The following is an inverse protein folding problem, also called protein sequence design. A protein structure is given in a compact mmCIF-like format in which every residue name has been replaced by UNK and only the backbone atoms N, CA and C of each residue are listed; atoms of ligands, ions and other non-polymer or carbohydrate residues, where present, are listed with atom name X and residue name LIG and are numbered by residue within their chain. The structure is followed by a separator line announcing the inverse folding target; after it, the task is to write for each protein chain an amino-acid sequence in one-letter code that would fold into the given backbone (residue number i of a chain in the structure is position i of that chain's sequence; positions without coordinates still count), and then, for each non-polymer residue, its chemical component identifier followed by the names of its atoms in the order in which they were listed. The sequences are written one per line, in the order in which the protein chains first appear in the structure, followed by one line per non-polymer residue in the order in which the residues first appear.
data_IF_130911176082
#
_entry.id   IF_130911176082
#
_cell.length_a   1.000
_cell.length_b   1.000
_cell.length_c   1.000
_cell.angle_alpha   90.00
_cell.angle_beta   90.00
_cell.angle_gamma   90.00
#
_symmetry.space_group_name_H-M   'P 1'
#
loop_
_entity.id
_entity.type
_entity.pdbx_description
1 polymer ?
#
# COMPACT_ATOMS: atom_id res chain seq x y z
N UNK A 1 3.70 18.87 -8.43
CA UNK A 1 3.54 17.60 -7.42
C UNK A 1 2.67 18.47 -7.09
N UNK A 2 1.23 17.64 -7.49
CA UNK A 2 0.35 17.74 -5.94
C UNK A 2 -0.44 16.87 -5.42
N UNK A 3 -0.67 16.73 -4.03
CA UNK A 3 -0.87 15.46 -2.90
C UNK A 3 -2.11 15.92 -2.00
N UNK A 4 -3.05 15.07 -1.96
CA UNK A 4 -4.24 15.44 -1.08
C UNK A 4 -4.82 13.72 -0.66
N UNK A 5 -5.51 13.99 0.13
CA UNK A 5 -6.29 12.12 0.48
C UNK A 5 -7.78 12.31 -0.25
N UNK A 6 -8.11 10.87 -0.73
CA UNK A 6 -8.99 10.90 -1.84
C UNK A 6 -9.48 9.67 -0.98
N UNK A 7 -10.82 9.35 -1.38
CA UNK A 7 -11.87 8.10 -0.94
C UNK A 7 -11.38 6.91 -1.72
N UNK A 8 -11.41 5.92 -1.95
CA UNK A 8 -10.98 4.77 -2.31
C UNK A 8 -12.40 3.83 -2.40
N UNK A 9 -13.65 3.48 -3.12
CA UNK A 9 -14.40 2.49 -2.74
C UNK A 9 -14.35 1.55 -2.83
N UNK A 10 -14.80 0.57 -1.70
CA UNK A 10 -14.67 -0.37 -1.91
C UNK A 10 -15.94 -1.55 -1.31
N UNK A 11 -16.84 -2.11 -1.95
CA UNK A 11 -18.09 -2.63 -2.20
C UNK A 11 -18.78 -1.43 -1.62
N UNK A 12 -19.81 -1.46 -0.47
CA UNK A 12 -20.82 -0.82 -0.10
C UNK A 12 -20.11 0.47 0.75
N UNK A 13 -18.74 0.20 0.99
CA UNK A 13 -18.28 1.78 1.80
C UNK A 13 -17.08 2.30 1.08
N UNK A 14 -16.48 3.14 1.89
CA UNK A 14 -15.06 3.84 1.54
C UNK A 14 -14.06 4.28 2.54
N UNK A 15 -12.50 3.77 1.55
CA UNK A 15 -11.93 4.35 2.80
C UNK A 15 -10.63 5.50 2.40
N UNK A 16 -9.83 5.77 3.05
CA UNK A 16 -9.34 7.39 2.99
C UNK A 16 -7.42 6.32 1.93
N UNK A 17 -6.95 7.52 0.96
CA UNK A 17 -5.80 7.01 0.56
C UNK A 17 -5.20 8.52 0.42
N UNK A 18 -3.85 8.60 0.33
CA UNK A 18 -2.98 8.98 0.28
C UNK A 18 -2.65 9.16 -1.16
N UNK A 19 -3.05 10.31 -2.08
CA UNK A 19 -2.75 10.65 -3.81
C UNK A 19 -1.71 11.66 -3.87
N UNK A 20 -0.28 11.01 -4.50
CA UNK A 20 0.61 12.04 -5.23
C UNK A 20 0.51 12.21 -6.07
N UNK A 21 0.47 13.00 -6.97
CA UNK A 21 0.60 13.02 -8.60
C UNK A 21 1.52 13.86 -9.04
N UNK A 22 2.54 13.25 -10.08
CA UNK A 22 3.45 14.19 -10.54
C UNK A 22 3.22 15.64 -11.28
N UNK A 23 4.46 15.91 -11.36
CA UNK A 23 4.51 17.67 -11.91
C UNK A 23 3.92 17.25 -13.56
N UNK A 24 4.20 16.57 -13.83
CA UNK A 24 3.27 16.27 -15.57
C UNK A 24 2.17 16.12 -15.72
N UNK A 25 1.32 15.39 -14.34
CA UNK A 25 -0.05 15.09 -14.14
C UNK A 25 0.00 14.07 -14.47
N UNK A 26 0.80 13.08 -14.92
CA UNK A 26 0.91 11.98 -15.66
C UNK A 26 1.47 10.60 -15.39
N UNK A 27 1.78 9.44 -15.53
CA UNK A 27 2.84 8.67 -14.97
C UNK A 27 2.11 7.01 -14.91
N UNK A 28 3.08 6.29 -14.80
CA UNK A 28 3.28 4.75 -13.83
C UNK A 28 2.58 4.86 -12.38
N UNK A 29 2.03 4.03 -12.26
CA UNK A 29 1.09 3.80 -10.83
C UNK A 29 2.23 2.84 -9.86
N UNK A 30 1.62 3.27 -8.89
CA UNK A 30 2.89 2.98 -7.56
C UNK A 30 1.42 2.78 -6.12
N UNK A 31 1.56 1.46 -5.93
CA UNK A 31 0.85 1.21 -4.04
C UNK A 31 2.05 1.48 -3.63
N UNK A 32 1.68 2.44 -2.33
CA UNK A 32 3.01 2.28 -0.99
C UNK A 32 2.19 1.92 0.03
N UNK A 33 2.77 0.77 0.65
CA UNK A 33 2.08 -0.11 1.74
C UNK A 33 2.51 0.00 2.86
N UNK A 34 1.96 0.99 3.82
CA UNK A 34 2.19 1.17 4.93
C UNK A 34 2.90 0.21 6.21
N UNK A 35 3.96 0.43 7.06
CA UNK A 35 3.88 -0.22 8.17
C UNK A 35 3.14 -0.35 9.21
N UNK A 36 3.14 -0.76 10.24
CA UNK A 36 2.20 -0.59 11.77
C UNK A 36 1.99 0.92 12.43
N UNK A 37 2.38 1.52 11.35
CA UNK A 37 2.29 2.98 12.03
C UNK A 37 1.59 3.89 11.19
N UNK A 38 0.60 2.76 10.60
CA UNK A 38 -0.22 3.76 9.41
C UNK A 38 0.10 5.02 8.16
N UNK A 39 -0.74 5.45 7.76
CA UNK A 39 0.33 6.27 6.63
C UNK A 39 0.73 7.47 6.86
N UNK A 40 1.70 7.27 8.06
CA UNK A 40 1.95 8.51 8.68
C UNK A 40 3.02 9.64 7.61
N UNK A 41 3.50 10.47 8.65
CA UNK A 41 4.35 11.75 8.03
C UNK A 41 5.44 10.88 7.10
N UNK A 42 6.17 9.89 7.29
CA UNK A 42 6.90 8.85 6.39
C UNK A 42 6.64 8.39 5.16
N UNK A 43 5.54 8.01 5.47
CA UNK A 43 5.00 7.05 3.85
C UNK A 43 4.50 8.35 3.25
N UNK A 44 3.77 9.13 3.83
CA UNK A 44 3.49 10.37 3.08
C UNK A 44 4.61 10.64 1.90
N UNK A 45 5.55 10.88 2.81
CA UNK A 45 7.16 11.68 2.03
C UNK A 45 7.26 10.44 0.78
N UNK A 46 7.05 9.07 1.47
CA UNK A 46 7.50 8.26 0.59
C UNK A 46 7.18 8.48 -0.60
N UNK A 47 5.30 8.14 -0.81
CA UNK A 47 4.85 8.48 -1.34
C UNK A 47 5.30 9.95 -2.70
N UNK A 48 5.46 11.16 -1.95
CA UNK A 48 5.38 12.18 -2.59
C UNK A 48 7.04 12.10 -3.32
N UNK A 49 7.83 11.71 -2.64
CA UNK A 49 9.19 11.20 -3.40
C UNK A 49 8.95 10.40 -4.66
N UNK A 50 8.45 9.45 -5.00
CA UNK A 50 7.68 8.44 -5.98
C UNK A 50 7.19 9.39 -6.96
N UNK A 51 6.03 10.30 -6.45
CA UNK A 51 5.00 11.78 -7.67
C UNK A 51 6.55 12.30 -7.97
N UNK A 52 7.39 13.04 -6.86
CA UNK A 52 8.67 13.86 -7.61
C UNK A 52 9.26 13.16 -8.96
N UNK A 53 9.69 11.52 -8.74
CA UNK A 53 10.21 10.51 -9.47
C UNK A 53 9.06 10.42 -11.05
N UNK A 54 8.26 10.71 -11.01
CA UNK A 54 6.80 10.99 -12.79
C UNK A 54 6.45 9.62 -11.94
N UNK A 55 6.15 9.27 -10.62
CA UNK A 55 4.67 8.16 -10.38
C UNK A 55 3.93 8.68 -10.07
N UNK A 56 1.96 8.25 -10.17
CA UNK A 56 1.23 8.34 -9.46
C UNK A 56 1.19 7.52 -8.18
N UNK A 57 1.53 7.99 -7.34
CA UNK A 57 1.87 7.47 -6.11
C UNK A 57 0.35 7.11 -5.07
N UNK A 58 -0.35 6.28 -4.22
CA UNK A 58 -1.47 6.50 -3.36
C UNK A 58 -0.86 5.25 -2.46
N UNK A 59 -0.99 5.82 -1.19
CA UNK A 59 -0.87 5.34 -0.14
C UNK A 59 -1.95 5.06 0.59
N UNK A 60 -2.75 3.78 0.24
CA UNK A 60 -4.21 3.45 1.30
C UNK A 60 -4.23 3.18 2.83
N UNK A 61 -5.16 3.62 3.07
CA UNK A 61 -5.16 3.38 4.44
C UNK A 61 -5.37 1.92 5.43
N UNK A 62 -4.63 1.03 5.29
CA UNK A 62 -5.32 -0.46 5.32
C UNK A 62 -5.54 -0.71 6.54
N UNK A 63 -5.29 0.09 8.03
CA UNK A 63 -5.75 -0.01 9.25
C UNK A 63 -7.26 0.60 9.37
N UNK A 64 -7.81 1.35 8.48
CA UNK A 64 -9.10 1.85 8.25
C UNK A 64 -10.74 0.90 8.73
N UNK A 65 -10.65 0.11 8.85
CA UNK A 65 -11.45 -0.50 9.58
C UNK A 65 -11.33 -0.91 10.46
N UNK A 66 -10.49 -0.82 11.82
CA UNK A 66 -9.96 -0.85 12.93
C UNK A 66 -10.29 0.72 13.42
N UNK A 67 -9.35 1.39 12.90
CA UNK A 67 -8.87 2.85 13.36
C UNK A 67 -8.50 3.89 11.77
N UNK A 68 -9.75 4.43 11.57
CA UNK A 68 -9.18 5.22 10.18
C UNK A 68 -8.11 6.30 10.61
N UNK A 69 -7.40 6.62 9.64
CA UNK A 69 -6.57 8.00 9.55
C UNK A 69 -5.39 8.10 10.65
N UNK A 70 -4.63 6.53 11.22
CA UNK A 70 -3.73 6.17 12.08
C UNK A 70 -2.10 7.01 11.63
N UNK A 71 -1.57 7.81 12.46
CA UNK A 71 -0.22 8.39 12.04
C UNK A 71 0.53 8.04 13.36
N UNK A 72 1.35 7.14 13.71
CA UNK A 72 1.92 6.73 14.45
C UNK A 72 3.38 7.14 14.67
N UNK A 73 3.97 7.73 15.52
CA UNK A 73 5.30 7.73 15.67
C UNK A 73 6.58 6.14 15.66
N UNK A 74 7.77 5.89 16.04
CA UNK A 74 8.10 4.80 15.72
C UNK A 74 8.85 3.94 17.01
N UNK A 75 8.04 4.65 18.11
CA UNK A 75 8.68 4.44 19.56
C UNK A 75 8.11 4.74 20.56
N UNK A 76 8.27 3.95 21.65
CA UNK A 76 7.14 4.20 23.08
C UNK A 76 5.93 3.68 22.81
N UNK A 77 4.72 4.25 23.49
CA UNK A 77 3.12 3.86 22.93
C UNK A 77 2.79 3.49 21.90
N UNK A 78 3.11 4.24 20.72
CA UNK A 78 2.85 4.52 19.62
C UNK A 78 3.11 3.16 18.76
N UNK A 79 4.31 2.27 19.00
CA UNK A 79 4.92 1.37 18.63
C UNK A 79 3.73 -0.01 19.10
N UNK A 80 3.67 0.51 20.21
CA UNK A 80 2.82 -0.82 21.15
C UNK A 80 1.14 -0.78 20.37
N UNK A 81 1.25 0.41 19.63
CA UNK A 81 -0.32 0.75 19.51
C UNK A 81 -0.40 0.32 17.55
N UNK A 82 0.96 0.20 17.74
CA UNK A 82 0.81 -0.25 16.12
C UNK A 82 1.02 -1.70 15.84
N UNK A 83 1.51 -2.32 16.96
CA UNK A 83 1.09 -4.12 17.15
C UNK A 83 -0.12 -4.39 17.49
N UNK A 84 -0.83 -3.23 18.75
CA UNK A 84 -2.19 -3.90 18.86
C UNK A 84 -2.99 -3.70 17.47
N UNK A 85 -3.36 -2.37 16.65
CA UNK A 85 -3.63 -2.60 15.28
C UNK A 85 -3.62 -3.55 14.04
N UNK A 86 -2.04 -3.82 14.15
CA UNK A 86 -2.11 -5.18 13.02
C UNK A 86 -2.55 -6.59 13.86
N UNK A 87 -2.21 -6.54 15.15
CA UNK A 87 -3.02 -8.06 15.64
C UNK A 87 -4.88 -8.41 15.46
N UNK A 88 -5.34 -6.99 15.45
CA UNK A 88 -6.64 -6.31 14.93
C UNK A 88 -6.70 -6.86 13.59
N UNK A 89 -6.36 -6.50 12.96
CA UNK A 89 -6.09 -6.54 11.56
C UNK A 89 -6.19 -7.75 10.65
N UNK A 90 -7.83 -7.65 9.78
CA UNK A 90 -7.88 -8.85 8.84
C UNK A 90 -7.09 -8.73 7.72
N UNK A 91 -5.98 -9.52 7.48
CA UNK A 91 -5.50 -9.00 6.30
C UNK A 91 -5.81 -9.64 5.24
N UNK A 92 -6.42 -10.63 5.21
CA UNK A 92 -7.59 -11.03 3.99
C UNK A 92 -8.20 -9.91 3.43
N UNK A 93 -9.35 -9.24 4.96
CA UNK A 93 -9.96 -7.50 3.89
C UNK A 93 -9.00 -6.75 3.60
N UNK A 94 -7.65 -6.48 4.16
CA UNK A 94 -6.83 -5.41 3.70
C UNK A 94 -6.39 -5.89 2.43
N UNK A 95 -5.96 -7.35 2.04
CA UNK A 95 -5.58 -7.41 0.58
C UNK A 95 -6.49 -6.70 -0.67
N UNK A 96 -8.04 -7.15 -0.33
CA UNK A 96 -8.67 -7.06 -0.69
C UNK A 96 -8.94 -5.26 -1.22
N UNK A 97 -9.08 -4.79 0.10
CA UNK A 97 -8.95 -3.24 -0.03
C UNK A 97 -7.77 -2.64 -0.79
N UNK A 98 -6.87 -3.03 -0.95
CA UNK A 98 -5.34 -2.64 -1.90
C UNK A 98 -5.62 -3.31 -2.97
N UNK A 99 -6.57 -4.13 -3.40
CA UNK A 99 -6.94 -4.80 -5.13
C UNK A 99 -7.85 -3.37 -5.30
N UNK A 100 -8.90 -3.29 -4.58
CA UNK A 100 -10.12 -1.82 -4.62
C UNK A 100 -8.97 -0.87 -5.24
N UNK A 101 -8.20 -0.42 -4.42
CA UNK A 101 -6.92 0.64 -4.47
C UNK A 101 -6.47 0.87 -6.01
N UNK A 102 -6.15 -1.10 -5.91
CA UNK A 102 -5.03 -1.18 -7.21
C UNK A 102 -6.29 -0.73 -8.90
N UNK A 103 -7.70 -1.21 -8.44
CA UNK A 103 -8.62 -1.13 -9.40
C UNK A 103 -8.82 0.27 -9.64
N UNK A 104 -8.94 1.43 -8.52
CA UNK A 104 -9.30 2.91 -9.07
C UNK A 104 -8.38 3.39 -9.69
N UNK A 105 -6.54 3.11 -9.28
CA UNK A 105 -5.87 3.46 -9.97
C UNK A 105 -5.76 3.45 -11.40
N UNK A 106 -5.94 2.46 -11.92
CA UNK A 106 -6.25 1.66 -12.94
C UNK A 106 -7.37 2.43 -13.74
N UNK A 107 -8.02 3.17 -13.42
CA UNK A 107 -9.35 3.87 -13.87
C UNK A 107 -9.18 5.15 -13.58
N UNK A 108 -7.81 5.91 -13.46
CA UNK A 108 -7.46 7.26 -13.10
C UNK A 108 -7.38 7.33 -14.53
N UNK A 109 -7.18 8.78 -15.28
CA UNK A 109 -6.93 9.11 -16.34
C UNK A 109 -5.17 10.11 -16.21
N UNK A 110 -5.03 10.15 -14.79
CA UNK A 110 -3.27 9.90 -14.58
C UNK A 110 -2.47 8.96 -14.56
N UNK A 111 -2.74 7.80 -14.57
CA UNK A 111 -2.34 6.65 -14.64
C UNK A 111 -2.12 6.17 -16.41
N UNK A 112 -0.99 5.95 -16.74
CA UNK A 112 -0.47 5.76 -18.03
C UNK A 112 0.28 4.37 -18.30
N UNK A 113 0.29 3.87 -17.27
CA UNK A 113 1.22 2.80 -17.66
C UNK A 113 1.19 1.58 -16.65
N UNK A 114 2.19 0.98 -16.51
CA UNK A 114 2.19 -0.10 -15.16
C UNK A 114 1.80 0.19 -13.82
N UNK A 115 1.21 -0.72 -13.11
CA UNK A 115 0.91 -0.36 -11.51
C UNK A 115 1.77 -1.37 -10.80
N UNK A 116 2.62 -1.04 -10.22
CA UNK A 116 3.62 -1.57 -8.79
C UNK A 116 2.96 -1.13 -7.61
N UNK A 117 2.76 -2.60 -6.64
CA UNK A 117 3.40 -2.18 -5.12
C UNK A 117 4.56 -1.98 -4.63
N UNK A 118 4.89 -1.20 -3.37
CA UNK A 118 6.02 -1.39 -2.78
C UNK A 118 5.17 -1.30 -1.39
N UNK A 119 6.00 -1.99 -0.67
CA UNK A 119 5.32 -2.57 1.17
C UNK A 119 6.58 -2.59 1.71
N UNK A 120 6.69 -2.38 3.06
CA UNK A 120 7.43 -1.97 4.11
C UNK A 120 6.96 -2.82 5.44
N UNK A 121 8.13 -3.48 5.86
CA UNK A 121 7.53 -4.18 7.21
C UNK A 121 5.78 -5.15 7.07
N UNK A 122 5.16 -4.45 7.56
CA UNK A 122 4.04 -5.38 7.42
C UNK A 122 3.44 -4.82 5.52
N UNK A 123 3.57 -3.86 5.19
CA UNK A 123 3.14 -3.54 4.25
C UNK A 123 3.74 -4.66 2.96
N UNK A 124 5.32 -4.81 3.92
CA UNK A 124 6.07 -5.55 2.61
C UNK A 124 5.32 -7.14 2.42
N UNK A 125 4.61 -7.53 3.32
CA UNK A 125 4.11 -9.10 3.30
C UNK A 125 2.40 -8.72 2.39
N UNK A 126 1.76 -7.37 2.60
CA UNK A 126 0.45 -7.19 2.05
C UNK A 126 0.92 -7.26 0.77
N UNK A 127 2.31 -6.62 0.43
CA UNK A 127 2.50 -5.99 -1.12
C UNK A 127 3.36 -7.63 -2.04
N UNK A 128 3.32 -8.52 -1.39
CA UNK A 128 3.43 -9.98 -1.84
C UNK A 128 2.00 -10.47 -1.90
N UNK A 129 1.22 -10.60 -0.67
CA UNK A 129 0.12 -10.97 -0.80
C UNK A 129 -1.17 -10.27 -2.11
N UNK A 130 -1.01 -9.01 -2.44
CA UNK A 130 -1.69 -8.54 -3.22
C UNK A 130 -1.25 -8.65 -4.80
N UNK A 131 0.27 -8.96 -4.50
CA UNK A 131 0.69 -9.56 -6.00
C UNK A 131 0.20 -10.66 -6.53
N UNK A 132 -0.67 -11.82 -5.54
CA UNK A 132 -0.94 -12.82 -5.38
C UNK A 132 -2.97 -12.62 -6.09
N UNK A 133 -2.89 -11.45 -6.27
CA UNK A 133 -4.42 -11.00 -7.08
C UNK A 133 -4.62 -10.78 -8.34
N UNK A 134 -3.23 -10.68 -8.89
CA UNK A 134 -3.50 -10.88 -9.95
C UNK A 134 -3.51 -8.87 -10.85
N UNK A 135 -3.45 -8.15 -9.80
CA UNK A 135 -4.01 -7.11 -10.53
C UNK A 135 -3.00 -5.74 -10.19
N UNK A 136 -1.29 -6.53 -9.81
CA UNK A 136 -0.24 -5.39 -9.74
C UNK A 136 0.41 -6.32 -11.18
N UNK A 137 1.42 -5.29 -11.57
CA UNK A 137 2.48 -5.43 -12.70
C UNK A 137 3.65 -5.68 -12.09
N UNK A 138 3.98 -5.52 -11.06
CA UNK A 138 5.10 -5.92 -10.21
C UNK A 138 4.84 -5.26 -8.72
N UNK A 139 5.95 -6.15 -7.84
CA UNK A 139 5.64 -6.07 -6.30
C UNK A 139 7.23 -5.47 -5.67
N UNK A 140 7.39 -4.86 -4.75
CA UNK A 140 8.52 -4.64 -3.95
C UNK A 140 8.26 -4.87 -2.51
N UNK A 141 8.82 -6.25 -1.62
CA UNK A 141 9.02 -6.13 -0.40
C UNK A 141 9.71 -6.00 0.16
N UNK A 142 9.56 -5.05 1.43
CA UNK A 142 10.91 -4.62 1.98
C UNK A 142 10.83 -5.52 3.39
N UNK A 143 11.31 -6.08 3.92
CA UNK A 143 11.31 -7.16 4.79
C UNK A 143 9.83 -7.37 5.57
N UNK A 144 9.73 -7.68 5.02
CA UNK A 144 7.87 -8.39 4.88
C UNK A 144 8.18 -9.24 5.68
N UNK A 145 7.27 -8.96 7.29
CA UNK A 145 7.21 -10.21 8.01
C UNK A 145 6.08 -10.95 8.14
N UNK A 146 6.36 -12.83 7.98
CA UNK A 146 5.23 -13.38 7.75
C UNK A 146 4.95 -13.71 6.36
N UNK A 147 5.49 -13.46 5.52
CA UNK A 147 5.50 -13.76 4.17
C UNK A 147 6.02 -15.26 3.86
N UNK A 148 6.51 -16.40 4.89
CA UNK A 148 6.81 -17.81 4.74
C UNK A 148 6.02 -18.34 5.22
N UNK A 149 4.85 -17.70 5.75
CA UNK A 149 3.51 -18.52 6.57
C UNK A 149 2.88 -18.11 5.09
N UNK A 150 2.65 -17.70 4.26
CA UNK A 150 1.66 -17.40 2.93
C UNK A 150 2.20 -18.08 2.10
N UNK A 151 3.10 -19.02 1.64
CA UNK A 151 3.64 -19.67 0.58
C UNK A 151 3.07 -20.58 -0.19
N UNK A 152 1.33 -20.68 0.51
CA UNK A 152 0.78 -21.07 -0.19
C UNK A 152 -0.01 -20.21 -1.54
N UNK A 153 0.14 -18.99 -1.31
CA UNK A 153 -0.41 -18.39 -2.34
C UNK A 153 1.02 -18.09 -3.66
N UNK A 154 2.10 -18.11 -3.29
CA UNK A 154 2.93 -18.06 -4.28
C UNK A 154 3.32 -18.60 -5.87
N UNK A 155 2.26 -19.87 -5.76
CA UNK A 155 1.82 -20.32 -7.19
C UNK A 155 0.95 -19.36 -8.18
N UNK A 156 0.30 -18.39 -7.73
CA UNK A 156 -0.57 -17.12 -7.99
C UNK A 156 -0.16 -15.77 -8.25
N UNK A 157 1.19 -15.71 -7.86
CA UNK A 157 2.12 -14.42 -7.92
C UNK A 157 3.13 -14.97 -9.48
N UNK A 158 2.54 -14.15 -10.75
CA UNK A 158 3.31 -14.52 -11.84
C UNK A 158 3.58 -13.35 -12.59
N UNK A 159 4.17 -11.75 -11.75
CA UNK A 159 4.31 -11.27 -12.28
C UNK A 159 6.10 -10.88 -11.11
N UNK A 160 6.80 -10.08 -11.44
CA UNK A 160 8.21 -9.83 -10.89
C UNK A 160 8.13 -9.50 -9.55
N UNK A 161 8.39 -9.83 -8.42
CA UNK A 161 8.75 -9.33 -7.19
C UNK A 161 10.00 -9.58 -6.82
N UNK A 162 10.44 -8.39 -5.98
CA UNK A 162 11.45 -8.36 -5.36
C UNK A 162 11.42 -8.43 -4.21
N UNK A 163 12.15 -8.83 -3.23
CA UNK A 163 12.57 -9.21 -1.83
C UNK A 163 13.47 -8.38 -1.25
N UNK A 164 13.48 -7.58 -0.29
CA UNK A 164 14.75 -7.09 0.36
C UNK A 164 14.85 -7.48 1.66
N UNK A 165 15.54 -8.06 2.51
CA UNK A 165 15.26 -8.65 3.96
C UNK A 165 17.08 -8.01 3.92
N UNK A 166 16.93 -7.50 5.77
CA UNK A 166 18.43 -7.96 6.23
C UNK A 166 18.59 -8.68 7.23
#
# INVERSE_FOLDING_TARGET
MTAQWIDIPTGNDSFGGYLALPKRGKGPAVLILQEIFGVNAHIRAVADQYAADGYVALAPDVFWRTQPRVELAYDGADRDKGIELLQKTDVNAAVADIAAAADLLRARPEVDGKLAAIGYCFGGRLAYLAAATGKLDAAVAYYGGGIQNALDVAGRVTQPILFHYA
#
